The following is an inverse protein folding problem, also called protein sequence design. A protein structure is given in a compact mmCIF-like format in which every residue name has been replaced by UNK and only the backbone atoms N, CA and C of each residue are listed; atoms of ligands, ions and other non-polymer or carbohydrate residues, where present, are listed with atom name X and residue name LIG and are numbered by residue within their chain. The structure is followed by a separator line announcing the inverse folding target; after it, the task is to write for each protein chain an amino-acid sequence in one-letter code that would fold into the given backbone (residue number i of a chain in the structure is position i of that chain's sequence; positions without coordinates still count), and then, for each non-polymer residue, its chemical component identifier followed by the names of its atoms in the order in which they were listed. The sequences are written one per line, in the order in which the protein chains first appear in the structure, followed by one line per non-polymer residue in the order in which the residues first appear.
data_IF_555080213649
#
_entry.id   IF_555080213649
#
_cell.length_a   1.000
_cell.length_b   1.000
_cell.length_c   1.000
_cell.angle_alpha   90.00
_cell.angle_beta   90.00
_cell.angle_gamma   90.00
#
_symmetry.space_group_name_H-M   'P 1'
#
loop_
_entity.id
_entity.type
_entity.pdbx_description
1 polymer ?
#
# COMPACT_ATOMS: atom_id res chain seq x y z
N UNK A 1 -18.70 28.18 -68.79
CA UNK A 1 -18.12 28.82 -67.72
C UNK A 1 -17.98 27.68 -67.04
N UNK A 2 -16.17 27.07 -67.34
CA UNK A 2 -15.54 26.11 -66.53
C UNK A 2 -15.38 25.82 -65.29
N UNK A 3 -15.69 25.11 -64.68
CA UNK A 3 -16.10 24.75 -63.22
C UNK A 3 -14.43 23.99 -62.74
N UNK A 4 -13.43 24.95 -62.75
CA UNK A 4 -12.32 24.89 -61.58
C UNK A 4 -12.26 23.96 -60.96
N UNK A 5 -11.72 22.70 -60.35
CA UNK A 5 -12.20 22.13 -58.89
C UNK A 5 -10.72 22.40 -58.39
N UNK A 6 -11.14 23.43 -57.37
CA UNK A 6 -10.12 23.90 -56.56
C UNK A 6 -9.36 23.01 -55.67
N UNK A 7 -8.31 22.43 -55.99
CA UNK A 7 -7.43 21.42 -55.29
C UNK A 7 -7.14 21.47 -53.27
N UNK A 8 -8.53 21.52 -52.91
CA UNK A 8 -7.68 21.28 -51.36
C UNK A 8 -6.75 20.63 -51.21
N UNK A 9 -5.48 21.45 -51.08
CA UNK A 9 -3.99 20.74 -51.09
C UNK A 9 -4.41 20.46 -48.78
N UNK A 10 -4.53 19.02 -48.65
CA UNK A 10 -4.60 18.59 -47.47
C UNK A 10 -2.96 18.84 -46.79
N UNK A 11 -2.95 19.74 -45.69
CA UNK A 11 -1.76 19.68 -45.41
C UNK A 11 -1.51 18.87 -44.02
N UNK A 12 -1.19 17.37 -45.28
CA UNK A 12 -0.69 16.30 -43.80
C UNK A 12 0.60 16.43 -43.50
N UNK A 13 1.21 16.11 -42.67
CA UNK A 13 3.07 15.75 -42.32
C UNK A 13 3.46 14.60 -42.73
N UNK A 14 4.77 14.32 -43.38
CA UNK A 14 5.02 13.43 -44.37
C UNK A 14 5.30 12.13 -43.33
N UNK A 15 5.28 11.52 -43.99
CA UNK A 15 5.87 9.76 -43.12
C UNK A 15 7.33 9.96 -42.56
N UNK A 16 8.15 11.20 -43.26
CA UNK A 16 9.67 11.04 -43.04
C UNK A 16 9.59 11.92 -41.71
N UNK A 17 9.03 13.25 -41.69
CA UNK A 17 8.40 13.92 -40.38
C UNK A 17 8.46 13.05 -38.88
N UNK A 18 7.03 11.93 -39.28
CA UNK A 18 6.57 11.14 -37.77
C UNK A 18 7.62 10.23 -37.63
N UNK A 19 8.53 9.60 -38.87
CA UNK A 19 9.69 8.65 -38.28
C UNK A 19 10.91 9.26 -37.70
N UNK A 20 11.17 10.55 -38.08
CA UNK A 20 12.31 11.74 -37.40
C UNK A 20 11.63 12.04 -36.10
N UNK A 21 10.63 12.34 -36.04
CA UNK A 21 10.18 12.67 -34.25
C UNK A 21 9.90 11.38 -33.48
N UNK A 22 9.83 10.64 -34.03
CA UNK A 22 9.60 9.22 -33.57
C UNK A 22 11.23 8.67 -32.71
N UNK A 23 12.38 8.77 -33.53
CA UNK A 23 13.49 8.54 -33.28
C UNK A 23 13.66 9.47 -31.92
N UNK A 24 13.12 10.64 -32.42
CA UNK A 24 13.83 11.79 -31.22
C UNK A 24 13.10 11.73 -30.16
N UNK A 25 11.94 11.13 -29.83
CA UNK A 25 11.21 10.80 -28.57
C UNK A 25 12.09 9.15 -27.86
N UNK A 26 12.00 8.26 -28.71
CA UNK A 26 12.79 7.31 -28.34
C UNK A 26 14.22 7.50 -27.91
N UNK A 27 14.69 8.25 -28.67
CA UNK A 27 16.22 8.84 -27.79
C UNK A 27 15.93 9.91 -26.29
N UNK A 28 15.01 10.49 -26.46
CA UNK A 28 14.83 11.24 -24.99
C UNK A 28 14.33 9.96 -23.80
N UNK A 29 13.79 8.85 -24.46
CA UNK A 29 13.33 8.03 -23.73
C UNK A 29 14.31 7.27 -22.86
N UNK A 30 14.96 6.69 -23.85
CA UNK A 30 16.51 6.24 -23.61
C UNK A 30 17.77 6.83 -22.63
N UNK A 31 17.82 8.04 -23.20
CA UNK A 31 18.32 9.05 -21.63
C UNK A 31 17.39 8.85 -20.24
N UNK A 32 16.06 9.06 -20.36
CA UNK A 32 15.28 8.77 -19.03
C UNK A 32 15.39 7.38 -18.19
N UNK A 33 15.69 6.59 -19.00
CA UNK A 33 15.75 5.23 -18.54
C UNK A 33 17.40 5.47 -17.90
N UNK A 34 18.41 5.75 -18.91
CA UNK A 34 19.86 5.61 -18.05
C UNK A 34 19.98 6.36 -16.81
N UNK A 35 19.26 8.04 -16.85
CA UNK A 35 18.86 8.64 -15.48
C UNK A 35 18.21 7.94 -14.86
N UNK A 36 17.06 6.95 -14.75
CA UNK A 36 16.33 6.38 -13.41
C UNK A 36 17.41 4.98 -13.14
N UNK A 37 18.34 4.30 -13.77
CA UNK A 37 18.34 3.26 -13.97
C UNK A 37 19.28 2.85 -12.22
N UNK A 38 20.06 4.14 -12.31
CA UNK A 38 21.20 4.02 -11.04
C UNK A 38 20.56 4.32 -10.04
N UNK A 39 20.19 3.44 -8.79
CA UNK A 39 20.19 3.17 -7.71
C UNK A 39 21.05 4.86 -6.95
N UNK A 40 21.78 4.88 -7.34
CA UNK A 40 22.37 5.91 -6.25
C UNK A 40 21.99 7.43 -6.93
N UNK A 41 20.92 7.58 -8.06
CA UNK A 41 20.35 9.19 -8.21
C UNK A 41 19.12 9.19 -7.81
N UNK A 42 18.51 7.98 -7.28
CA UNK A 42 16.85 7.90 -6.87
C UNK A 42 16.89 8.75 -5.90
N UNK A 43 15.61 9.86 -5.81
CA UNK A 43 15.36 10.82 -5.15
C UNK A 43 16.13 12.17 -4.85
N UNK A 44 16.95 12.26 -5.62
CA UNK A 44 17.95 13.46 -5.53
C UNK A 44 17.55 14.61 -6.59
N UNK A 45 17.55 15.78 -5.63
CA UNK A 45 16.39 16.62 -6.29
C UNK A 45 17.56 17.26 -7.58
N UNK A 46 18.81 16.90 -8.14
CA UNK A 46 19.54 17.28 -8.91
C UNK A 46 18.93 15.91 -10.15
N UNK A 47 18.31 15.19 -9.95
CA UNK A 47 17.85 13.88 -11.31
C UNK A 47 16.51 14.31 -11.34
N UNK A 48 15.46 14.36 -10.62
CA UNK A 48 14.32 14.99 -10.99
C UNK A 48 13.85 16.18 -11.84
N UNK A 49 14.76 16.97 -11.34
CA UNK A 49 14.66 18.30 -12.53
C UNK A 49 14.67 17.95 -13.95
N UNK A 50 15.80 17.71 -14.30
CA UNK A 50 16.08 17.28 -15.80
C UNK A 50 14.91 15.90 -16.14
N UNK A 51 14.57 15.16 -15.31
CA UNK A 51 13.20 14.17 -16.16
C UNK A 51 12.34 14.92 -16.21
N UNK A 52 11.77 15.86 -15.30
CA UNK A 52 10.86 16.76 -15.49
C UNK A 52 10.73 17.73 -16.89
N UNK A 53 11.70 17.95 -17.30
CA UNK A 53 11.89 18.58 -18.29
C UNK A 53 12.20 17.86 -19.62
N UNK A 54 12.41 17.06 -19.76
CA UNK A 54 12.25 15.42 -20.75
C UNK A 54 11.22 15.08 -20.72
N UNK A 55 10.29 15.03 -19.65
CA UNK A 55 9.20 14.50 -19.86
C UNK A 55 7.85 15.75 -20.21
N UNK A 56 8.20 16.46 -20.06
CA UNK A 56 7.52 17.68 -20.51
C UNK A 56 7.46 18.09 -22.41
N UNK A 57 9.48 17.75 -22.65
CA UNK A 57 9.68 18.10 -24.04
C UNK A 57 8.68 16.99 -24.74
N UNK A 58 8.59 15.78 -24.10
CA UNK A 58 8.56 14.65 -25.27
C UNK A 58 6.68 14.63 -24.96
N UNK A 59 5.81 14.94 -24.22
CA UNK A 59 4.50 15.60 -24.19
C UNK A 59 4.04 16.64 -24.81
N UNK A 60 4.59 17.73 -24.81
CA UNK A 60 4.86 18.23 -25.88
C UNK A 60 4.38 18.00 -27.20
N UNK A 61 5.76 17.32 -27.58
CA UNK A 61 6.46 16.85 -29.07
C UNK A 61 5.12 15.49 -29.44
N UNK A 62 4.63 14.47 -28.33
CA UNK A 62 3.31 14.37 -28.60
C UNK A 62 1.97 14.78 -29.13
N UNK A 63 1.62 15.53 -28.14
CA UNK A 63 0.26 16.35 -28.60
C UNK A 63 0.47 17.59 -29.54
N UNK A 64 1.93 17.88 -29.95
CA UNK A 64 1.67 18.86 -30.91
C UNK A 64 1.95 17.94 -32.70
N UNK A 65 2.12 17.17 -32.86
CA UNK A 65 2.80 16.12 -33.78
C UNK A 65 1.47 15.07 -33.90
N UNK A 66 2.21 14.29 -33.54
CA UNK A 66 0.77 12.95 -32.93
C UNK A 66 -0.99 13.02 -32.85
N UNK A 67 -0.87 13.95 -31.61
CA UNK A 67 -2.40 14.29 -31.81
C UNK A 67 -2.41 15.35 -32.94
N UNK A 68 -1.61 15.96 -33.51
CA UNK A 68 -2.21 16.78 -34.23
C UNK A 68 -2.85 18.32 -34.23
N UNK A 69 -2.47 18.34 -32.92
CA UNK A 69 -2.82 19.98 -32.45
C UNK A 69 -1.79 21.57 -33.49
N UNK A 70 -0.82 21.12 -33.71
CA UNK A 70 0.19 21.87 -34.77
C UNK A 70 -0.90 22.27 -36.13
N UNK A 71 -1.55 21.16 -36.92
CA UNK A 71 -1.78 21.13 -37.99
C UNK A 71 -3.54 21.20 -37.95
N UNK A 72 -4.21 20.93 -36.90
CA UNK A 72 -5.56 21.50 -36.69
C UNK A 72 -5.73 22.97 -36.16
N UNK A 73 -6.99 23.07 -35.82
CA UNK A 73 -7.56 24.44 -35.83
C UNK A 73 -7.31 25.11 -34.77
N UNK A 74 -7.38 26.37 -34.24
CA UNK A 74 -7.06 27.20 -33.78
C UNK A 74 -8.05 26.35 -32.36
N UNK A 75 -8.48 26.35 -32.48
CA UNK A 75 -10.11 26.19 -31.30
C UNK A 75 -9.53 24.71 -30.34
N UNK A 76 -9.43 24.22 -31.37
CA UNK A 76 -9.41 22.84 -30.67
C UNK A 76 -7.51 22.88 -30.34
N UNK A 77 -6.96 23.71 -30.40
CA UNK A 77 -5.33 23.71 -29.38
C UNK A 77 -6.64 24.86 -27.85
N UNK A 78 -7.11 25.93 -28.39
CA UNK A 78 -7.85 26.18 -27.29
C UNK A 78 -7.92 25.61 -26.50
N UNK A 79 -9.31 24.39 -26.61
CA UNK A 79 -9.99 23.66 -26.02
C UNK A 79 -9.56 22.65 -25.08
N UNK A 80 -8.21 22.04 -26.02
CA UNK A 80 -7.83 20.83 -25.29
C UNK A 80 -6.26 21.92 -24.41
N UNK A 81 -5.74 22.76 -24.88
CA UNK A 81 -4.85 23.54 -23.66
C UNK A 81 -6.03 24.17 -22.26
N UNK A 82 -7.14 24.02 -22.21
CA UNK A 82 -8.15 24.75 -21.60
C UNK A 82 -8.15 23.24 -20.78
N UNK A 83 -8.14 22.27 -21.24
CA UNK A 83 -8.91 20.84 -20.59
C UNK A 83 -7.64 20.82 -19.49
N UNK A 84 -6.35 20.80 -20.43
CA UNK A 84 -5.01 20.84 -19.36
C UNK A 84 -4.86 21.78 -18.20
N UNK A 85 -5.01 22.61 -18.61
CA UNK A 85 -5.02 24.03 -17.45
C UNK A 85 -5.82 23.73 -16.46
N UNK A 86 -7.01 23.35 -16.60
CA UNK A 86 -8.48 22.64 -15.50
C UNK A 86 -7.69 21.62 -14.93
N UNK A 87 -7.47 20.18 -15.66
CA UNK A 87 -6.54 19.12 -15.14
C UNK A 87 -5.64 19.52 -13.60
N UNK A 88 -4.69 20.63 -14.47
CA UNK A 88 -3.32 20.28 -13.46
C UNK A 88 -4.03 21.60 -12.29
N UNK A 89 -5.02 22.34 -12.77
CA UNK A 89 -5.28 23.29 -11.41
C UNK A 89 -6.46 22.39 -10.32
N UNK A 90 -7.16 21.42 -10.56
CA UNK A 90 -7.81 20.36 -9.73
C UNK A 90 -6.25 19.81 -9.27
N UNK A 91 -5.54 19.29 -9.67
CA UNK A 91 -5.23 18.44 -8.95
C UNK A 91 -4.17 19.64 -7.97
N UNK A 92 -3.85 20.54 -8.30
CA UNK A 92 -3.11 21.67 -7.34
C UNK A 92 -4.50 21.88 -6.02
N UNK A 93 -5.57 22.01 -6.63
CA UNK A 93 -6.57 22.46 -5.53
C UNK A 93 -6.41 21.02 -5.04
N UNK A 94 -6.60 19.63 -4.96
CA UNK A 94 -6.17 18.71 -4.08
C UNK A 94 -5.19 18.66 -3.37
N UNK A 95 -4.17 18.88 -4.15
CA UNK A 95 -2.74 18.45 -3.31
C UNK A 95 -2.93 19.77 -2.49
N UNK A 96 -3.41 21.03 -2.56
CA UNK A 96 -3.91 22.38 -1.48
C UNK A 96 -4.59 21.81 -1.01
N UNK A 97 -5.67 21.73 -0.80
CA UNK A 97 -6.90 20.67 0.12
C UNK A 97 -6.14 19.88 1.39
N UNK A 98 -5.65 18.97 0.34
CA UNK A 98 -5.12 17.93 1.48
C UNK A 98 -3.75 17.93 2.02
N UNK A 99 -2.87 19.08 1.86
CA UNK A 99 -1.90 19.42 2.19
C UNK A 99 -1.98 20.17 3.44
N UNK A 100 -2.89 20.55 3.09
CA UNK A 100 -2.95 21.39 4.53
C UNK A 100 -4.69 20.95 5.67
N UNK A 101 -5.15 19.46 4.92
CA UNK A 101 -5.98 18.81 6.22
C UNK A 101 -4.88 17.91 6.80
N UNK A 102 -5.23 18.60 8.31
CA UNK A 102 -4.61 17.97 9.08
C UNK A 102 -5.58 17.38 9.88
N UNK A 103 -6.29 16.15 9.72
CA UNK A 103 -7.11 15.40 10.67
C UNK A 103 -6.69 15.47 12.23
N UNK A 104 -7.40 16.20 12.57
CA UNK A 104 -7.36 16.06 14.32
C UNK A 104 -8.44 14.79 15.00
N UNK A 105 -7.74 13.73 16.00
CA UNK A 105 -8.88 12.98 16.19
C UNK A 105 -9.91 13.89 16.95
N UNK A 106 -11.24 13.20 16.47
CA UNK A 106 -12.26 13.88 16.97
C UNK A 106 -12.61 14.05 18.62
N UNK A 107 -13.35 14.64 19.08
CA UNK A 107 -13.19 14.81 20.46
C UNK A 107 -13.49 13.77 21.39
N UNK A 108 -14.42 12.76 21.24
CA UNK A 108 -14.13 11.60 21.70
C UNK A 108 -13.06 10.76 21.60
N UNK A 109 -12.45 10.50 20.09
CA UNK A 109 -10.88 9.90 20.60
C UNK A 109 -9.61 10.59 21.20
N UNK A 110 -10.00 12.15 21.73
CA UNK A 110 -9.27 12.54 22.46
C UNK A 110 -9.59 12.35 23.63
N UNK A 111 -11.01 12.61 24.41
CA UNK A 111 -11.53 12.06 25.54
C UNK A 111 -11.27 10.86 25.53
N UNK A 112 -11.24 9.86 24.76
CA UNK A 112 -10.92 8.76 25.40
C UNK A 112 -10.17 7.85 24.85
N UNK A 113 -8.68 9.18 24.83
CA UNK A 113 -7.25 8.93 24.51
C UNK A 113 -6.81 8.25 25.61
N UNK A 114 -6.34 7.01 25.87
CA UNK A 114 -5.96 6.32 26.84
C UNK A 114 -4.18 7.15 26.61
N UNK A 115 -3.58 7.27 28.04
CA UNK A 115 -2.23 7.35 28.22
C UNK A 115 -1.80 6.61 27.99
N UNK A 116 -0.67 6.56 26.93
CA UNK A 116 0.13 4.95 26.89
C UNK A 116 1.86 5.89 26.46
N UNK A 117 2.43 5.10 27.60
CA UNK A 117 3.68 5.31 27.55
C UNK A 117 4.23 4.19 26.97
N UNK A 118 4.86 4.52 25.86
CA UNK A 118 5.60 3.81 25.07
C UNK A 118 6.89 3.16 26.01
N UNK A 119 6.74 1.95 25.91
CA UNK A 119 7.56 1.16 26.47
C UNK A 119 8.55 0.49 25.45
N UNK A 120 9.90 0.66 25.64
CA UNK A 120 10.74 0.51 24.72
C UNK A 120 11.17 -0.91 24.63
N UNK A 121 11.17 -1.53 25.81
CA UNK A 121 11.62 -3.48 26.35
C UNK A 121 10.76 -3.87 25.64
N UNK A 122 9.15 -3.57 25.35
CA UNK A 122 8.18 -4.25 25.37
C UNK A 122 7.24 -4.22 23.37
N UNK A 123 8.03 -3.16 23.23
CA UNK A 123 7.98 -2.72 22.08
C UNK A 123 6.30 -2.24 22.03
N UNK A 124 5.68 -1.39 22.91
CA UNK A 124 4.23 -1.88 23.14
C UNK A 124 3.47 -0.30 23.96
N UNK A 125 2.42 -0.01 23.70
CA UNK A 125 2.10 1.22 24.91
C UNK A 125 1.44 0.66 25.68
N UNK A 126 2.06 0.25 27.01
CA UNK A 126 1.55 0.17 28.17
C UNK A 126 0.09 1.40 28.90
N UNK A 127 -0.94 1.36 29.78
CA UNK A 127 -1.76 2.50 30.03
C UNK A 127 -0.58 3.18 31.63
N UNK A 128 -0.59 4.36 31.18
CA UNK A 128 0.54 5.03 32.28
C UNK A 128 -0.50 4.72 34.00
N UNK A 129 -1.82 4.71 34.09
CA UNK A 129 -2.52 4.49 34.95
C UNK A 129 -2.68 2.99 35.24
N UNK A 130 -2.41 2.19 34.96
CA UNK A 130 -1.79 0.21 35.02
C UNK A 130 -0.31 0.71 35.51
N UNK A 131 0.45 1.04 34.79
CA UNK A 131 1.83 1.20 34.84
C UNK A 131 2.51 1.99 36.36
N UNK A 132 1.58 3.05 36.93
CA UNK A 132 1.71 3.83 38.17
C UNK A 132 1.08 2.95 39.12
N UNK A 133 -0.01 2.17 38.88
CA UNK A 133 -0.25 1.26 40.05
C UNK A 133 0.25 0.02 40.50
N UNK A 134 1.25 -0.79 38.85
CA UNK A 134 2.09 -1.55 39.03
C UNK A 134 3.47 -1.33 40.09
N UNK A 135 3.80 0.01 40.08
CA UNK A 135 4.96 0.90 40.54
C UNK A 135 4.49 0.78 41.71
N UNK A 136 3.47 1.23 42.16
CA UNK A 136 3.39 1.64 43.58
C UNK A 136 2.80 -0.06 44.65
N UNK A 137 3.18 -0.62 43.56
CA UNK A 137 3.02 -2.55 44.61
C UNK A 137 4.24 -2.78 44.51
N UNK A 138 5.71 -2.64 44.01
CA UNK A 138 6.37 -3.42 43.92
C UNK A 138 7.53 -2.45 45.76
N UNK A 139 6.97 -2.60 47.15
CA UNK A 139 7.44 -2.39 48.05
C UNK A 139 8.29 -3.62 48.71
N UNK A 140 9.52 -3.90 48.34
CA UNK A 140 9.77 -5.65 48.46
C UNK A 140 9.97 -5.89 49.87
N UNK A 141 8.78 -6.94 50.66
CA UNK A 141 9.50 -7.37 52.02
C UNK A 141 9.09 -8.52 51.25
N UNK A 142 10.12 -9.57 51.89
CA UNK A 142 11.07 -10.71 51.87
C UNK A 142 9.81 -11.74 52.50
N UNK A 143 9.44 -12.96 51.80
CA UNK A 143 8.48 -14.06 51.91
C UNK A 143 8.77 -15.05 53.45
N UNK A 144 7.54 -15.42 53.93
CA UNK A 144 7.43 -16.51 54.67
C UNK A 144 6.21 -17.08 54.37
N UNK A 145 5.88 -18.14 54.51
CA UNK A 145 4.87 -19.26 54.14
C UNK A 145 3.60 -19.31 55.35
N UNK A 146 2.55 -19.68 54.74
CA UNK A 146 2.27 -20.90 55.64
C UNK A 146 0.62 -20.56 55.20
N UNK A 147 0.33 -22.31 54.37
CA UNK A 147 -1.18 -22.95 54.63
C UNK A 147 -2.39 -23.09 53.81
N UNK A 148 -2.86 -23.84 53.07
CA UNK A 148 -3.77 -24.45 52.18
C UNK A 148 -4.64 -24.12 51.14
N UNK A 149 -4.58 -24.70 50.33
CA UNK A 149 -5.53 -24.72 48.62
C UNK A 149 -7.40 -25.22 49.25
N UNK A 150 -8.04 -24.80 48.54
CA UNK A 150 -8.41 -24.59 46.89
C UNK A 150 -8.90 -23.49 46.20
N UNK A 151 -9.09 -23.77 44.94
CA UNK A 151 -10.02 -23.04 43.96
C UNK A 151 -9.88 -21.87 43.28
N UNK A 152 -9.48 -22.14 41.63
CA UNK A 152 -9.77 -20.86 41.39
C UNK A 152 -11.26 -19.94 41.37
N UNK A 153 -10.82 -18.87 40.92
CA UNK A 153 -11.50 -18.25 39.77
C UNK A 153 -10.84 -16.89 38.84
N UNK A 154 -11.27 -17.52 37.63
CA UNK A 154 -10.72 -16.63 36.04
C UNK A 154 -11.19 -15.23 36.25
N UNK A 155 -10.34 -14.47 35.98
CA UNK A 155 -10.76 -13.17 35.36
C UNK A 155 -10.28 -13.00 34.04
N UNK A 156 -11.36 -13.40 33.48
CA UNK A 156 -11.91 -12.50 31.36
C UNK A 156 -11.29 -11.00 31.65
N UNK A 157 -11.22 -10.37 31.51
CA UNK A 157 -11.08 -9.19 30.59
C UNK A 157 -12.11 -9.03 28.97
N UNK A 158 -13.19 -8.65 28.66
CA UNK A 158 -13.99 -8.61 27.81
C UNK A 158 -13.36 -9.02 26.62
N UNK A 159 -13.14 -9.92 25.93
CA UNK A 159 -12.96 -10.41 24.66
C UNK A 159 -14.03 -9.68 23.96
N UNK A 160 -13.94 -8.63 22.38
CA UNK A 160 -14.80 -9.52 21.32
C UNK A 160 -15.60 -10.08 21.50
N UNK A 161 -17.12 -10.84 21.19
CA UNK A 161 -17.67 -11.88 21.32
C UNK A 161 -17.96 -12.46 20.35
N UNK A 162 -16.51 -12.63 19.47
CA UNK A 162 -15.87 -14.03 18.45
C UNK A 162 -14.55 -14.10 19.14
N UNK A 163 -14.03 -15.64 19.11
CA UNK A 163 -12.34 -15.37 19.89
C UNK A 163 -11.37 -15.35 18.67
N UNK A 164 -10.07 -15.48 18.86
CA UNK A 164 -9.03 -14.99 17.85
C UNK A 164 -9.15 -15.26 16.32
N UNK A 165 -9.64 -16.58 15.81
CA UNK A 165 -10.29 -16.25 14.85
C UNK A 165 -11.51 -14.84 14.21
N UNK A 166 -12.25 -14.51 14.85
CA UNK A 166 -12.87 -13.34 14.37
C UNK A 166 -11.76 -12.12 14.88
N UNK A 167 -10.95 -11.68 15.67
CA UNK A 167 -9.87 -10.68 15.72
C UNK A 167 -8.81 -10.91 14.49
N UNK A 168 -8.58 -11.79 14.41
CA UNK A 168 -7.81 -12.34 13.38
C UNK A 168 -8.70 -11.22 11.97
N UNK A 169 -9.91 -12.70 11.49
CA UNK A 169 -10.55 -11.54 10.57
C UNK A 169 -10.82 -10.21 10.24
N UNK A 170 -11.13 -9.33 11.48
CA UNK A 170 -11.02 -7.71 11.54
C UNK A 170 -9.65 -7.36 11.45
N UNK A 171 -8.44 -8.22 11.37
CA UNK A 171 -7.28 -7.68 11.44
C UNK A 171 -6.96 -7.70 10.06
N UNK A 172 -7.25 -8.71 9.14
CA UNK A 172 -7.41 -9.26 7.64
C UNK A 172 -8.35 -8.13 7.11
N UNK A 173 -9.32 -8.01 7.21
CA UNK A 173 -10.33 -7.31 6.75
C UNK A 173 -10.41 -5.31 7.10
N UNK A 174 -9.56 -5.38 8.69
CA UNK A 174 -9.82 -3.76 8.68
C UNK A 174 -7.99 -3.48 8.64
N UNK A 175 -7.68 -3.35 9.05
CA UNK A 175 -6.02 -2.78 9.83
C UNK A 175 -4.78 -3.32 8.64
N UNK A 176 -5.36 -4.43 8.37
CA UNK A 176 -4.78 -5.39 7.45
C UNK A 176 -4.59 -5.03 5.72
N UNK A 177 -4.26 -4.66 5.25
CA UNK A 177 -3.45 -4.78 3.64
C UNK A 177 -4.00 -5.60 3.18
N UNK A 178 -4.36 -6.94 3.50
CA UNK A 178 -4.26 -8.16 3.22
C UNK A 178 -5.90 -8.06 2.81
N UNK A 179 -6.66 -7.93 2.46
CA UNK A 179 -7.90 -8.03 1.81
C UNK A 179 -7.14 -7.76 0.32
N UNK A 180 -6.47 -6.64 0.10
CA UNK A 180 -6.26 -5.53 -1.41
C UNK A 180 -5.67 -6.63 -2.14
N UNK A 181 -4.57 -7.45 -1.32
CA UNK A 181 -3.65 -8.49 -2.69
C UNK A 181 -4.11 -9.84 -2.48
N UNK A 182 -4.73 -10.43 -1.19
CA UNK A 182 -5.34 -11.82 -0.97
C UNK A 182 -7.13 -12.19 -1.20
N UNK A 183 -7.55 -13.28 -2.17
CA UNK A 183 -8.67 -13.68 -1.95
C UNK A 183 -9.29 -14.61 -0.99
N UNK A 184 -10.11 -14.35 -0.43
CA UNK A 184 -10.96 -15.28 0.35
C UNK A 184 -12.70 -15.64 0.12
N UNK A 185 -12.64 -16.47 -0.41
CA UNK A 185 -14.15 -16.38 -0.80
C UNK A 185 -15.15 -16.74 0.49
N UNK A 186 -16.85 -16.13 0.80
CA UNK A 186 -17.10 -15.66 2.13
C UNK A 186 -16.78 -15.09 2.65
N UNK A 187 -15.45 -14.01 2.82
CA UNK A 187 -15.21 -13.04 3.05
C UNK A 187 -15.28 -11.84 2.53
N UNK A 188 -16.24 -10.69 3.03
CA UNK A 188 -16.98 -9.49 2.30
C UNK A 188 -15.14 -8.54 2.48
N UNK A 189 -15.21 -8.06 0.67
CA UNK A 189 -14.06 -7.99 0.72
C UNK A 189 -12.83 -8.23 -0.01
N UNK A 190 -12.24 -9.48 0.29
CA UNK A 190 -11.17 -10.13 -0.19
C UNK A 190 -11.15 -10.87 -1.47
N UNK A 191 -11.19 -10.07 -2.15
CA UNK A 191 -11.34 -10.30 -3.36
C UNK A 191 -9.74 -10.13 -4.60
N UNK A 192 -8.79 -9.91 -3.54
CA UNK A 192 -7.70 -9.69 -4.17
C UNK A 192 -7.13 -10.75 -5.04
N UNK A 193 -6.03 -10.14 -5.87
CA UNK A 193 -5.38 -10.96 -7.16
C UNK A 193 -4.36 -10.99 -6.94
N UNK A 194 -3.32 -9.75 -6.51
CA UNK A 194 -2.08 -9.93 -6.47
C UNK A 194 -1.46 -10.82 -5.59
N UNK A 195 -1.74 -11.40 -4.65
CA UNK A 195 -1.33 -12.70 -3.85
C UNK A 195 -2.39 -13.80 -4.21
N UNK A 196 -1.89 -14.91 -3.33
CA UNK A 196 -2.33 -16.03 -3.38
C UNK A 196 -4.08 -16.38 -3.17
N UNK A 197 -4.37 -17.14 -3.14
CA UNK A 197 -6.08 -17.17 -3.24
C UNK A 197 -5.80 -18.07 -1.69
N UNK A 198 -6.21 -17.54 -0.63
CA UNK A 198 -6.46 -17.93 0.77
C UNK A 198 -7.72 -18.34 1.44
N UNK A 199 -8.92 -19.27 -0.03
CA UNK A 199 -10.06 -19.60 1.02
C UNK A 199 -9.41 -20.83 1.55
N UNK A 200 -8.71 -22.05 0.78
CA UNK A 200 -8.59 -22.92 1.55
C UNK A 200 -6.83 -23.57 2.21
N UNK A 201 -6.70 -22.03 2.41
CA UNK A 201 -4.65 -21.94 2.95
C UNK A 201 -4.68 -22.93 3.76
N UNK A 202 -5.28 -23.28 5.08
CA UNK A 202 -4.91 -24.17 6.34
C UNK A 202 -5.07 -25.14 5.47
N UNK A 203 -5.32 -26.35 4.66
CA UNK A 203 -5.36 -27.25 4.24
C UNK A 203 -3.84 -27.45 2.83
N UNK A 204 -3.82 -26.02 2.45
CA UNK A 204 -2.77 -25.89 1.36
C UNK A 204 -1.64 -25.93 1.78
N UNK A 205 -1.55 -25.16 3.10
CA UNK A 205 -0.47 -24.88 3.87
C UNK A 205 0.52 -26.30 4.30
N UNK A 206 -0.43 -27.01 4.92
CA UNK A 206 0.38 -28.36 5.47
C UNK A 206 1.04 -29.48 4.11
N UNK A 207 0.78 -28.32 3.12
CA UNK A 207 1.59 -29.55 2.10
C UNK A 207 2.90 -28.62 1.16
N UNK A 208 2.66 -26.96 1.66
CA UNK A 208 3.83 -25.97 0.88
C UNK A 208 5.10 -26.02 1.23
N UNK A 209 5.41 -26.66 2.42
CA UNK A 209 7.13 -27.04 2.90
C UNK A 209 7.16 -28.20 3.49
N UNK A 210 7.92 -29.10 3.08
CA UNK A 210 7.95 -30.15 3.54
C UNK A 210 8.73 -30.50 5.34
N UNK A 211 8.13 -30.94 5.82
CA UNK A 211 8.32 -31.04 7.45
C UNK A 211 8.06 -29.59 8.59
N UNK A 212 7.35 -28.82 7.58
CA UNK A 212 6.87 -27.83 8.28
C UNK A 212 5.02 -27.36 8.56
N UNK A 213 4.64 -27.62 9.73
CA UNK A 213 2.93 -27.19 10.01
C UNK A 213 2.53 -26.17 9.05
N UNK A 214 0.83 -26.47 9.08
CA UNK A 214 0.44 -25.01 8.64
C UNK A 214 0.47 -24.15 9.20
N UNK A 215 0.55 -23.71 10.82
CA UNK A 215 0.36 -22.80 11.60
C UNK A 215 1.77 -22.55 11.23
N UNK A 216 2.77 -23.05 11.74
CA UNK A 216 4.36 -22.74 11.06
C UNK A 216 4.63 -21.82 10.03
N UNK A 217 3.63 -22.42 9.00
CA UNK A 217 4.16 -22.09 7.21
C UNK A 217 3.15 -20.72 7.72
N UNK A 218 1.75 -20.50 7.56
CA UNK A 218 1.54 -19.22 8.25
C UNK A 218 1.98 -18.22 9.03
N UNK A 219 2.54 -18.21 10.28
CA UNK A 219 3.64 -17.47 10.85
C UNK A 219 4.67 -17.34 10.17
N UNK A 220 5.36 -17.95 9.13
CA UNK A 220 6.62 -17.48 8.49
C UNK A 220 6.15 -16.77 7.20
N UNK A 221 5.17 -17.10 6.97
CA UNK A 221 4.41 -16.65 6.32
C UNK A 221 4.36 -14.85 6.20
N UNK A 222 3.48 -14.70 7.53
CA UNK A 222 3.50 -13.23 7.88
C UNK A 222 4.70 -12.41 8.22
N UNK A 223 5.53 -13.32 9.10
CA UNK A 223 6.23 -12.74 9.77
C UNK A 223 8.05 -12.42 8.82
N UNK A 224 8.54 -13.55 8.05
CA UNK A 224 9.37 -13.63 7.13
C UNK A 224 8.80 -13.69 6.02
N UNK A 225 7.71 -13.13 5.27
CA UNK A 225 7.21 -13.44 3.56
C UNK A 225 8.10 -14.07 2.75
N UNK A 226 9.60 -13.88 2.78
CA UNK A 226 10.97 -14.12 1.74
C UNK A 226 11.19 -15.28 2.07
N UNK A 227 10.93 -15.81 3.15
CA UNK A 227 11.71 -16.88 3.76
C UNK A 227 10.88 -18.44 2.70
N UNK A 228 10.12 -18.27 1.96
CA UNK A 228 8.81 -19.27 1.24
C UNK A 228 8.00 -18.06 0.47
N UNK A 229 8.01 -18.69 -1.35
CA UNK A 229 7.84 -17.37 -2.04
C UNK A 229 7.03 -18.80 -3.08
N UNK A 230 5.53 -18.88 -2.99
CA UNK A 230 4.88 -19.51 -3.76
C UNK A 230 5.49 -19.51 -5.22
N UNK A 231 5.31 -20.52 -5.89
CA UNK A 231 5.58 -20.51 -7.27
C UNK A 231 4.76 -19.73 -8.23
N UNK A 232 5.67 -19.10 -9.29
CA UNK A 232 4.58 -17.76 -9.84
C UNK A 232 4.32 -16.28 -9.35
N UNK A 233 4.59 -16.12 -8.18
CA UNK A 233 4.27 -14.34 -7.13
C UNK A 233 5.61 -14.21 -7.48
N UNK A 234 5.89 -12.84 -7.05
CA UNK A 234 7.13 -12.08 -6.94
C UNK A 234 7.33 -12.38 -5.27
N UNK A 235 8.91 -11.79 -5.59
CA UNK A 235 9.15 -11.90 -4.21
C UNK A 235 9.30 -10.38 -3.44
N UNK A 236 9.38 -9.92 -2.67
CA UNK A 236 9.59 -8.96 -1.38
C UNK A 236 7.90 -7.76 -1.35
N UNK A 237 6.84 -8.41 -2.53
CA UNK A 237 5.70 -7.87 -2.35
C UNK A 237 4.88 -7.82 -1.48
N UNK A 238 5.12 -8.75 -0.67
CA UNK A 238 4.43 -9.59 0.61
C UNK A 238 5.23 -8.69 1.72
N UNK A 239 6.69 -8.85 1.88
CA UNK A 239 7.06 -8.22 3.00
C UNK A 239 7.52 -6.85 2.91
N UNK A 240 7.41 -5.73 1.33
CA UNK A 240 6.93 -4.51 1.52
C UNK A 240 5.97 -3.98 2.21
N UNK A 241 4.44 -4.54 2.37
CA UNK A 241 3.34 -4.33 2.51
C UNK A 241 3.13 -4.83 4.50
N UNK A 242 3.33 -6.08 4.41
CA UNK A 242 3.54 -6.67 6.11
C UNK A 242 4.21 -5.84 6.77
N UNK A 243 6.18 -5.29 6.70
CA UNK A 243 6.62 -4.47 7.62
C UNK A 243 5.73 -3.49 8.20
N UNK A 244 5.04 -2.91 6.96
CA UNK A 244 4.58 -1.61 7.50
C UNK A 244 3.24 -1.25 8.32
N UNK A 245 3.40 -2.88 8.35
CA UNK A 245 1.95 -2.99 9.35
C UNK A 245 2.23 -2.74 10.83
N UNK A 246 3.65 -3.33 11.31
CA UNK A 246 3.95 -3.83 12.50
C UNK A 246 3.19 -4.63 13.66
N UNK A 247 2.91 -5.43 13.14
CA UNK A 247 2.30 -6.60 13.48
C UNK A 247 2.63 -7.00 14.64
N UNK A 248 1.89 -7.25 15.93
CA UNK A 248 2.38 -7.71 17.28
C UNK A 248 2.21 -9.28 17.18
N UNK A 249 3.01 -10.19 18.10
CA UNK A 249 2.99 -11.47 18.00
C UNK A 249 1.71 -12.37 18.40
N UNK A 250 0.61 -11.44 19.26
CA UNK A 250 -0.48 -11.47 19.37
C UNK A 250 -1.77 -11.21 18.25
N UNK A 251 -1.25 -10.34 17.58
CA UNK A 251 -2.31 -10.13 16.14
C UNK A 251 -1.30 -11.16 14.98
N UNK A 252 -0.87 -11.56 14.84
CA UNK A 252 0.38 -13.20 14.15
C UNK A 252 -0.52 -14.25 14.03
N UNK A 253 -0.73 -14.01 16.17
CA UNK A 253 -1.74 -15.34 16.29
C UNK A 253 -3.03 -15.26 16.05
N UNK A 254 -3.73 -14.19 16.11
CA UNK A 254 -5.21 -14.25 15.68
C UNK A 254 -5.05 -14.61 14.54
N UNK A 255 -4.32 -13.27 13.42
CA UNK A 255 -4.16 -13.83 11.63
C UNK A 255 -4.24 -15.14 11.41
N UNK A 256 -3.34 -16.08 12.33
CA UNK A 256 -3.17 -17.58 12.02
C UNK A 256 -4.31 -18.15 12.46
N UNK A 257 -5.07 -17.95 13.75
CA UNK A 257 -6.09 -18.60 14.34
C UNK A 257 -7.54 -18.36 13.04
N UNK A 258 -7.48 -17.31 12.42
CA UNK A 258 -8.26 -17.15 11.17
C UNK A 258 -8.54 -17.97 10.39
N UNK A 259 -6.72 -17.59 9.60
CA UNK A 259 -6.60 -18.71 8.24
C UNK A 259 -6.66 -20.01 8.36
N UNK A 260 -6.07 -20.71 9.94
CA UNK A 260 -6.40 -22.17 9.70
C UNK A 260 -7.51 -22.29 9.73
N UNK A 261 -8.88 -21.45 10.16
CA UNK A 261 -9.94 -21.92 9.70
C UNK A 261 -10.41 -22.21 8.01
N UNK A 262 -9.61 -21.16 7.08
CA UNK A 262 -9.66 -21.45 5.66
C UNK A 262 -9.82 -22.74 5.13
N UNK A 263 -10.63 -23.68 4.67
CA UNK A 263 -10.47 -24.92 4.25
C UNK A 263 -11.03 -25.24 3.34
#
# INVERSE_FOLDING_TARGET
MSSDPGVHESRHPTLKQYVGIAIFLFVITIVEFVIILPQNFRGAGWTIAPLAILSAIKFAAVIFFYMHLKFDNRLLTWVFLGGLALGFAVVFALVGLFGTYTPSPRAWAQANAEPCLFDHDHGGCVDLAAAQRAAETETPETPAAEDAPPAEPSHTAPAPSGGLAAEGQALFTGRGVCITCHKIEGVEGAVGILGPDLTNVATVAETRQPGVSAEEYLVQSIVEPDAYIVDEYPAALMNATVAGLALTDAEVDALVAFLLEQK
#
